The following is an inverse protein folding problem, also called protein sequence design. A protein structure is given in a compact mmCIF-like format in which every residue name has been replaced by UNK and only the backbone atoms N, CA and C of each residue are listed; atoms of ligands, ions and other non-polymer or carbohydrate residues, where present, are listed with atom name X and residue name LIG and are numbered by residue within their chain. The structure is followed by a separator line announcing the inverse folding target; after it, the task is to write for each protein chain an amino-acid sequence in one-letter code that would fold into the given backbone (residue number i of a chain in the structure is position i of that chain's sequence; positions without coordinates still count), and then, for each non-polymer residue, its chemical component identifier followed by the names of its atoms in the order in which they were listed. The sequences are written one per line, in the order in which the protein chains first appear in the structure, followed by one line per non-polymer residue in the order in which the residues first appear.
data_IF_115272475797
#
_entry.id   IF_115272475797
#
_cell.length_a   1.000
_cell.length_b   1.000
_cell.length_c   1.000
_cell.angle_alpha   90.00
_cell.angle_beta   90.00
_cell.angle_gamma   90.00
#
_symmetry.space_group_name_H-M   'P 1'
#
loop_
_entity.id
_entity.type
_entity.pdbx_description
1 polymer ?
#
# COMPACT_ATOMS: atom_id res chain seq x y z
N UNK A 1 5.06 16.50 5.42
CA UNK A 1 4.91 14.48 5.20
C UNK A 1 5.33 14.04 4.15
N UNK A 2 6.27 13.23 4.73
CA UNK A 2 7.18 12.37 3.83
C UNK A 2 6.35 10.98 3.70
N UNK A 3 6.11 10.13 2.33
CA UNK A 3 5.84 8.73 2.37
C UNK A 3 7.37 7.89 2.47
N UNK A 4 6.71 6.99 3.42
CA UNK A 4 7.95 5.83 3.71
C UNK A 4 7.95 4.60 3.75
N UNK A 5 8.82 3.90 2.92
CA UNK A 5 8.31 2.34 2.56
C UNK A 5 9.22 1.86 2.91
N UNK A 6 9.69 0.30 3.31
CA UNK A 6 10.38 -0.38 4.23
C UNK A 6 11.86 -0.41 3.35
N UNK A 7 12.09 0.61 2.27
CA UNK A 7 13.61 0.83 1.72
C UNK A 7 13.60 2.38 2.42
N UNK A 8 13.48 2.85 3.49
CA UNK A 8 14.11 3.77 4.09
C UNK A 8 14.91 4.10 3.41
N UNK A 9 16.23 3.74 2.71
CA UNK A 9 17.41 4.10 1.92
C UNK A 9 17.23 4.46 0.22
N UNK A 10 15.68 4.57 -0.28
CA UNK A 10 15.62 5.57 -1.28
C UNK A 10 15.32 6.85 -1.58
N UNK A 11 15.23 7.40 0.03
CA UNK A 11 14.46 8.42 0.06
C UNK A 11 15.31 9.73 -0.50
N UNK A 12 16.63 9.63 -1.42
CA UNK A 12 17.55 10.47 -2.10
C UNK A 12 17.24 10.37 -3.64
N UNK A 13 16.21 10.11 -4.21
CA UNK A 13 16.14 9.80 -6.01
C UNK A 13 15.13 10.23 -6.36
N UNK A 14 15.37 11.09 -6.81
CA UNK A 14 13.85 12.20 -7.57
C UNK A 14 13.22 11.43 -8.78
N UNK A 15 13.76 9.86 -9.10
CA UNK A 15 13.38 9.36 -9.87
C UNK A 15 12.24 8.41 -9.19
N UNK A 16 11.42 8.48 -7.96
CA UNK A 16 10.93 7.00 -7.25
C UNK A 16 9.56 8.48 -7.97
N UNK A 17 8.63 7.21 -7.81
CA UNK A 17 6.89 7.31 -7.56
C UNK A 17 6.23 6.57 -7.06
N UNK A 18 5.53 7.49 -5.79
CA UNK A 18 4.72 6.69 -5.00
C UNK A 18 3.23 6.68 -5.43
N UNK A 19 2.71 5.25 -5.41
CA UNK A 19 1.27 5.22 -6.05
C UNK A 19 0.75 4.64 -4.87
N UNK A 20 -0.69 5.07 -5.00
CA UNK A 20 -1.79 4.45 -4.37
C UNK A 20 -3.10 3.86 -5.06
N UNK A 21 -2.98 2.50 -5.18
CA UNK A 21 -4.14 1.79 -5.65
C UNK A 21 -5.27 1.39 -4.75
N UNK A 22 -6.34 1.42 -5.07
CA UNK A 22 -7.65 1.01 -4.43
C UNK A 22 -8.66 -0.17 -4.77
N UNK A 23 -9.33 -0.73 -3.74
CA UNK A 23 -10.23 -1.70 -4.17
C UNK A 23 -11.06 -1.74 -3.29
N UNK A 24 -12.75 -2.10 -3.99
CA UNK A 24 -14.03 -1.53 -3.11
C UNK A 24 -14.38 -3.06 -2.25
N UNK A 25 -13.76 -3.92 -2.60
CA UNK A 25 -13.95 -4.86 -1.52
C UNK A 25 -13.70 -4.73 0.15
N UNK A 26 -14.53 -4.45 0.81
CA UNK A 26 -14.35 -4.58 2.49
C UNK A 26 -13.99 -5.72 3.42
N UNK A 27 -13.02 -5.67 3.96
CA UNK A 27 -12.07 -6.51 4.67
C UNK A 27 -12.15 -8.00 3.77
N UNK A 28 -10.90 -8.67 3.52
CA UNK A 28 -10.70 -9.83 2.67
C UNK A 28 -12.03 -10.69 3.45
N UNK A 29 -12.81 -11.74 2.10
CA UNK A 29 -12.80 -12.79 2.64
C UNK A 29 -12.05 -13.57 3.82
N UNK A 30 -12.38 -13.17 5.24
CA UNK A 30 -11.70 -14.24 6.15
C UNK A 30 -11.45 -15.42 5.40
N UNK A 31 -10.42 -16.09 4.35
CA UNK A 31 -9.83 -17.06 3.97
C UNK A 31 -9.20 -17.76 5.52
N UNK A 32 -10.28 -18.26 6.56
CA UNK A 32 -10.54 -19.52 6.85
C UNK A 32 -9.71 -20.60 6.56
N UNK A 33 -8.40 -20.86 6.27
CA UNK A 33 -7.95 -22.35 5.47
C UNK A 33 -8.79 -23.45 5.32
N UNK A 34 -9.80 -23.58 4.52
CA UNK A 34 -10.22 -24.66 4.46
C UNK A 34 -9.68 -25.13 3.06
N UNK A 35 -8.53 -26.20 3.09
CA UNK A 35 -8.54 -26.58 1.82
C UNK A 35 -9.06 -27.77 1.41
N UNK A 36 -9.95 -27.26 0.40
CA UNK A 36 -10.78 -28.44 -0.25
C UNK A 36 -10.40 -28.62 -2.04
N UNK A 37 -9.72 -29.75 -1.66
CA UNK A 37 -8.99 -30.33 -3.07
C UNK A 37 -10.11 -30.23 -3.80
N UNK A 38 -9.94 -29.14 -4.89
CA UNK A 38 -10.83 -29.92 -6.27
C UNK A 38 -9.77 -29.36 -7.47
N UNK A 39 -9.73 -30.22 -8.04
CA UNK A 39 -8.26 -30.09 -9.33
C UNK A 39 -9.22 -29.27 -10.56
N UNK A 40 -9.33 -28.10 -10.44
CA UNK A 40 -9.45 -27.19 -11.76
C UNK A 40 -8.35 -26.38 -12.01
N UNK A 41 -7.63 -26.21 -13.13
CA UNK A 41 -6.87 -25.24 -13.47
C UNK A 41 -6.61 -23.82 -12.62
N UNK A 42 -5.26 -24.13 -11.82
CA UNK A 42 -5.55 -23.24 -10.82
C UNK A 42 -4.89 -21.52 -11.26
N UNK A 43 -5.38 -20.51 -11.29
CA UNK A 43 -4.90 -19.63 -11.87
C UNK A 43 -4.43 -19.23 -10.52
N UNK A 44 -2.68 -19.22 -10.29
CA UNK A 44 -2.51 -18.37 -8.96
C UNK A 44 -2.75 -17.48 -8.46
N UNK A 45 -3.68 -17.35 -7.21
CA UNK A 45 -4.14 -16.09 -6.55
C UNK A 45 -3.23 -15.41 -6.01
N UNK A 46 -3.00 -14.47 -6.82
CA UNK A 46 -1.93 -13.25 -5.61
C UNK A 46 -1.93 -13.18 -4.36
N UNK A 47 -1.74 -13.91 -3.41
CA UNK A 47 -1.52 -13.18 -2.14
C UNK A 47 -0.22 -12.58 -1.59
N UNK A 48 -1.98 -11.07 -1.87
CA UNK A 48 -0.89 -9.52 -1.54
C UNK A 48 -1.00 -9.36 -0.06
N UNK A 49 -0.17 -10.53 0.41
CA UNK A 49 0.15 -10.43 2.05
C UNK A 49 1.64 -10.11 2.03
N UNK A 50 1.53 -9.32 3.03
CA UNK A 50 2.85 -8.97 3.76
C UNK A 50 3.46 -7.50 2.67
N UNK A 51 4.79 -7.46 2.60
CA UNK A 51 5.44 -6.82 1.80
C UNK A 51 5.45 -7.10 0.45
N UNK A 52 5.75 -7.02 -0.58
CA UNK A 52 5.61 -7.45 -1.85
C UNK A 52 6.82 -6.69 -2.74
N UNK A 53 7.33 -7.44 -3.52
CA UNK A 53 8.70 -6.88 -4.28
C UNK A 53 8.10 -6.98 -5.58
N UNK A 54 8.62 -6.01 -6.88
CA UNK A 54 8.27 -6.36 -7.74
C UNK A 54 7.18 -6.48 -8.76
N UNK A 55 6.19 -5.98 -7.74
CA UNK A 55 4.61 -6.27 -8.10
C UNK A 55 4.12 -5.42 -9.77
N UNK A 56 4.07 -6.44 -10.25
CA UNK A 56 3.49 -5.67 -11.48
C UNK A 56 2.06 -5.56 -11.57
N UNK A 57 1.39 -4.09 -11.55
CA UNK A 57 -0.12 -3.52 -10.90
C UNK A 57 -1.04 -4.14 -12.33
N UNK A 58 -0.35 -4.95 -13.44
CA UNK A 58 -1.11 -5.40 -13.81
C UNK A 58 -2.03 -7.02 -13.74
N UNK A 59 -1.27 -7.29 -12.38
CA UNK A 59 -1.31 -8.72 -12.61
C UNK A 59 -2.39 -8.65 -10.85
N UNK A 60 -2.91 -7.44 -10.68
CA UNK A 60 -3.69 -7.58 -9.49
C UNK A 60 -4.86 -7.76 -10.31
N UNK A 61 -5.42 -8.69 -9.02
CA UNK A 61 -7.17 -9.22 -9.47
C UNK A 61 -8.50 -8.02 -9.77
N UNK A 62 -9.43 -8.14 -10.43
CA UNK A 62 -10.48 -7.24 -10.69
C UNK A 62 -10.53 -6.17 -9.71
N UNK A 63 -10.80 -4.93 -9.77
CA UNK A 63 -11.14 -4.13 -8.84
C UNK A 63 -10.21 -3.51 -8.58
N UNK A 64 -8.92 -3.42 -8.59
CA UNK A 64 -7.96 -3.02 -8.07
C UNK A 64 -7.94 -1.62 -8.98
N UNK A 65 -7.52 -0.47 -8.67
CA UNK A 65 -7.73 0.83 -9.78
C UNK A 65 -6.56 2.01 -8.84
N UNK A 66 -6.09 2.41 -9.78
CA UNK A 66 -4.67 3.78 -9.44
C UNK A 66 -5.70 4.68 -8.83
N UNK A 67 -5.30 5.71 -7.47
CA UNK A 67 -6.14 6.38 -7.38
C UNK A 67 -5.10 7.80 -6.64
N UNK A 68 -4.10 7.44 -6.66
CA UNK A 68 -2.89 8.30 -6.73
C UNK A 68 -1.68 8.33 -7.10
N UNK A 69 -1.08 8.89 -7.84
CA UNK A 69 0.38 8.49 -8.48
C UNK A 69 1.13 10.09 -8.04
N UNK A 70 2.39 10.69 -7.33
CA UNK A 70 3.26 11.57 -7.05
C UNK A 70 4.87 10.80 -7.20
N UNK A 71 5.69 11.70 -7.81
CA UNK A 71 7.22 11.92 -7.44
C UNK A 71 6.88 11.86 -5.88
N UNK A 72 8.16 11.09 -5.44
CA UNK A 72 9.12 11.68 -4.01
C UNK A 72 9.39 12.88 -3.55
N UNK A 73 9.43 13.48 -5.02
CA UNK A 73 9.74 15.27 -4.33
C UNK A 73 8.23 15.59 -4.26
N UNK A 74 7.50 15.77 -4.46
CA UNK A 74 6.21 16.36 -4.06
C UNK A 74 6.01 16.46 -3.00
N UNK A 75 6.08 17.61 -1.96
CA UNK A 75 5.71 17.77 -0.53
C UNK A 75 4.37 17.32 -0.48
N UNK A 76 4.03 16.38 0.25
CA UNK A 76 2.93 15.72 1.04
C UNK A 76 2.63 17.04 1.90
N UNK A 77 1.65 18.17 1.86
CA UNK A 77 1.15 18.65 3.12
C UNK A 77 -0.29 18.64 3.39
N UNK A 78 -0.56 18.09 4.83
CA UNK A 78 -2.03 17.86 5.24
C UNK A 78 -3.01 18.09 4.06
N UNK A 79 -2.89 18.94 3.52
CA UNK A 79 -4.41 19.47 2.34
C UNK A 79 -4.11 18.51 1.61
N UNK A 80 -3.14 17.79 0.74
CA UNK A 80 -3.10 17.41 -0.50
C UNK A 80 -3.18 15.90 0.19
N UNK A 81 -2.92 15.46 1.48
CA UNK A 81 -3.33 14.07 2.58
C UNK A 81 -4.90 14.17 2.10
N UNK A 82 -5.52 14.84 2.42
CA UNK A 82 -6.66 14.91 2.87
C UNK A 82 -7.64 14.99 1.60
N UNK A 83 -6.88 15.24 0.64
CA UNK A 83 -7.55 15.07 -0.36
C UNK A 83 -6.98 13.70 -1.18
N UNK A 84 -6.06 13.03 -0.83
CA UNK A 84 -5.39 11.91 -1.49
C UNK A 84 -6.37 10.75 -0.54
N UNK A 85 -6.77 11.57 0.73
CA UNK A 85 -7.49 10.13 1.38
C UNK A 85 -8.98 9.99 0.50
N UNK A 86 -9.71 11.54 0.25
CA UNK A 86 -10.92 11.46 -0.26
C UNK A 86 -11.46 10.78 -1.48
N UNK A 87 -9.79 11.25 -2.38
CA UNK A 87 -10.18 10.44 -4.19
C UNK A 87 -9.68 8.76 -3.54
N UNK A 88 -8.87 8.23 -2.77
CA UNK A 88 -8.56 7.06 -2.87
C UNK A 88 -9.36 6.62 -1.01
N UNK A 89 -10.78 5.94 -1.32
CA UNK A 89 -11.58 6.49 -0.56
C UNK A 89 -12.00 4.76 -0.78
N UNK A 90 -11.84 3.89 -0.96
CA UNK A 90 -12.13 2.48 -0.76
C UNK A 90 -11.65 1.42 0.14
N UNK A 91 -12.00 0.34 0.63
CA UNK A 91 -12.12 -0.20 1.35
C UNK A 91 -10.58 -1.02 1.80
N UNK A 92 -9.64 -1.02 0.36
CA UNK A 92 -8.28 -1.85 1.01
C UNK A 92 -7.41 -0.57 0.24
N UNK A 93 -6.67 -0.51 1.02
CA UNK A 93 -5.59 0.67 -0.28
C UNK A 93 -3.88 -0.34 -0.52
N UNK A 94 -3.47 -0.04 -1.32
CA UNK A 94 -2.02 -0.33 -1.54
C UNK A 94 -1.03 0.33 -2.16
N UNK A 95 -0.08 0.75 -1.19
CA UNK A 95 0.89 1.29 -1.21
C UNK A 95 1.84 1.06 -2.07
N UNK A 96 2.65 1.51 -2.72
CA UNK A 96 3.53 1.04 -3.89
C UNK A 96 4.73 1.72 -3.77
N UNK A 97 6.04 1.82 -4.27
CA UNK A 97 6.99 2.51 -4.58
C UNK A 97 7.73 2.04 -6.24
N UNK A 98 7.87 2.77 -6.83
CA UNK A 98 8.60 2.04 -8.12
C UNK A 98 9.39 3.70 -9.11
N UNK A 99 10.57 3.33 -9.74
CA UNK A 99 11.16 4.45 -10.74
C UNK A 99 10.19 4.91 -11.56
N UNK A 100 10.31 6.13 -11.98
CA UNK A 100 9.45 7.23 -13.21
C UNK A 100 9.48 6.42 -14.15
N UNK A 101 8.65 6.51 -14.97
CA UNK A 101 8.51 5.46 -16.31
C UNK A 101 8.48 4.26 -16.11
N UNK A 102 8.64 3.67 -15.14
CA UNK A 102 8.51 2.34 -14.58
C UNK A 102 7.03 1.82 -14.03
N UNK A 103 6.23 0.56 -14.75
CA UNK A 103 5.20 0.27 -14.64
C UNK A 103 5.13 -0.67 -13.19
N UNK A 104 5.74 -1.43 -13.09
CA UNK A 104 6.41 -2.29 -11.89
C UNK A 104 6.44 -1.64 -10.76
N UNK A 105 6.17 -2.31 -9.33
CA UNK A 105 5.94 -1.56 -8.24
C UNK A 105 7.17 -2.76 -7.75
N UNK A 106 8.35 -1.52 -7.26
CA UNK A 106 9.33 -2.52 -6.70
C UNK A 106 9.34 -2.96 -5.66
N UNK A 107 8.56 -2.22 -4.82
CA UNK A 107 7.65 -2.42 -3.15
C UNK A 107 6.61 -2.21 -3.19
N UNK A 108 5.72 -2.81 -3.00
CA UNK A 108 4.32 -2.23 -2.44
C UNK A 108 3.66 -3.56 -1.27
N UNK A 109 3.00 -2.97 -0.53
CA UNK A 109 1.67 -3.24 0.41
C UNK A 109 0.38 -2.93 0.68
N UNK A 110 -0.15 -3.94 1.14
CA UNK A 110 -1.71 -3.67 0.76
C UNK A 110 -2.26 -4.12 2.31
N UNK A 111 -3.45 -3.16 2.64
CA UNK A 111 -3.69 -3.53 3.88
C UNK A 111 -5.26 -3.04 3.89
N UNK A 112 -6.25 -3.88 4.81
CA UNK A 112 -7.56 -2.92 4.89
C UNK A 112 -7.30 -1.02 5.44
N UNK A 113 -8.29 -0.37 4.50
CA UNK A 113 -8.19 1.32 4.72
C UNK A 113 -8.29 1.68 6.37
N UNK A 114 -8.98 0.72 7.11
CA UNK A 114 -8.86 1.01 8.51
C UNK A 114 -7.26 0.89 9.37
N UNK A 115 -6.71 0.08 8.53
CA UNK A 115 -5.19 -0.64 9.27
C UNK A 115 -4.12 0.49 8.58
N UNK A 116 -4.42 0.51 7.51
CA UNK A 116 -3.19 1.24 6.83
C UNK A 116 -3.45 3.01 7.31
N UNK A 117 -4.56 3.41 8.12
CA UNK A 117 -4.76 4.54 8.32
C UNK A 117 -4.70 4.74 9.56
N UNK A 118 -4.38 3.46 10.29
CA UNK A 118 -4.41 3.84 11.83
C UNK A 118 -3.14 4.77 12.44
N UNK A 119 -4.02 5.90 13.21
CA UNK A 119 -3.17 7.12 13.40
C UNK A 119 -2.22 6.28 14.49
N UNK A 120 -1.05 7.01 14.42
CA UNK A 120 0.14 6.84 15.33
C UNK A 120 0.43 8.31 15.67
N UNK A 121 -0.31 9.40 16.01
CA UNK A 121 0.00 10.48 16.12
C UNK A 121 1.74 10.82 15.97
N UNK A 122 2.32 11.40 16.94
CA UNK A 122 3.14 11.71 16.77
C UNK A 122 4.29 10.68 17.11
N UNK A 123 4.26 9.33 17.67
CA UNK A 123 4.70 8.57 18.22
C UNK A 123 5.68 7.81 17.19
N UNK A 124 7.00 8.09 17.02
CA UNK A 124 8.14 7.71 16.31
C UNK A 124 8.36 6.33 16.22
N UNK A 125 7.88 5.45 17.35
CA UNK A 125 7.85 4.03 17.23
C UNK A 125 6.54 3.44 17.12
N UNK A 126 5.46 4.02 16.77
CA UNK A 126 4.27 3.54 16.37
C UNK A 126 4.52 2.66 15.27
N UNK A 127 3.87 1.39 15.26
CA UNK A 127 3.73 0.70 13.90
C UNK A 127 2.67 -0.53 14.27
N UNK A 128 1.72 -0.47 13.46
CA UNK A 128 -0.30 -0.81 13.52
C UNK A 128 0.63 -2.48 12.60
N UNK A 129 0.86 -3.55 13.24
CA UNK A 129 0.73 -4.58 12.13
C UNK A 129 -0.52 -5.33 11.68
N UNK A 130 -0.63 -5.29 10.64
CA UNK A 130 -1.65 -5.94 9.52
C UNK A 130 -1.51 -6.40 8.29
N UNK A 131 -1.94 -7.53 8.25
CA UNK A 131 -1.96 -7.99 7.13
C UNK A 131 -0.40 -8.39 6.93
N UNK A 132 0.45 -8.75 7.66
CA UNK A 132 2.07 -8.97 7.42
C UNK A 132 2.85 -8.07 7.51
N UNK A 133 1.88 -6.59 7.51
CA UNK A 133 2.68 -5.32 7.26
C UNK A 133 3.05 -4.48 8.19
N UNK A 134 3.92 -3.99 8.72
CA UNK A 134 3.89 -2.71 10.11
C UNK A 134 3.41 -1.31 9.33
N UNK A 135 2.10 -0.91 9.51
CA UNK A 135 1.93 0.42 9.07
C UNK A 135 1.70 1.36 9.92
N UNK A 136 2.48 2.47 9.86
CA UNK A 136 2.84 4.10 10.42
C UNK A 136 1.85 4.80 9.82
N UNK A 137 1.11 5.46 9.91
CA UNK A 137 0.20 6.60 9.67
C UNK A 137 0.22 7.89 10.35
N UNK A 138 0.08 8.95 9.83
CA UNK A 138 0.17 10.69 10.80
C UNK A 138 -0.38 11.73 9.68
N UNK A 139 -1.46 12.08 10.11
CA UNK A 139 -1.92 13.25 8.96
C UNK A 139 -1.12 14.43 8.61
N UNK A 140 0.10 14.83 9.81
CA UNK A 140 0.85 15.89 9.83
C UNK A 140 2.49 15.30 9.34
N UNK A 141 3.20 14.06 9.57
CA UNK A 141 4.18 13.82 9.65
C UNK A 141 4.66 12.50 8.40
N UNK A 142 4.27 11.43 8.59
CA UNK A 142 4.34 10.65 7.03
C UNK A 142 3.58 9.10 7.31
N UNK A 143 3.57 9.40 6.13
CA UNK A 143 2.45 7.91 5.98
C UNK A 143 3.47 6.19 5.08
N UNK A 144 3.45 5.24 5.40
CA UNK A 144 4.07 4.00 5.24
C UNK A 144 4.07 3.19 5.87
N UNK A 145 5.24 3.00 5.49
CA UNK A 145 5.02 0.72 5.47
C UNK A 145 6.37 0.16 5.60
N UNK A 146 6.68 -0.76 6.97
CA UNK A 146 7.77 -1.56 6.98
C UNK A 146 7.17 -2.79 7.35
N UNK A 147 8.23 -3.64 6.87
CA UNK A 147 7.95 -5.39 7.45
C UNK A 147 7.22 -5.72 8.87
N UNK A 148 6.48 -6.36 9.01
CA UNK A 148 5.21 -6.21 9.76
C UNK A 148 6.29 -7.89 10.85
#
# INVERSE_FOLDING_TARGET
MVFDSSLKELSVQPYLNVAIWQHPAGKEPTTTSTSTTTTTTATAQLSLYGVQLNLDPSSLPSGWSLCYNATYADTLISTVVATVLATCNKNKLLLGCRPVANTTLTVAAMGNRADVLYNCSSIETCTHVANGVGWYFSDSYSWGFVRG
#
